data_IF_097694854758
#
_entry.id   IF_097694854758
#
_cell.length_a   1.000
_cell.length_b   1.000
_cell.length_c   1.000
_cell.angle_alpha   90.00
_cell.angle_beta   90.00
_cell.angle_gamma   90.00
#
_symmetry.space_group_name_H-M   'P 1'
#
loop_
_entity.id
_entity.type
_entity.pdbx_description
1 polymer ?
#
# COMPACT_ATOMS: atom_id res chain seq x y z
N UNK A 1 16.68 9.46 -39.14
CA UNK A 1 16.08 8.08 -38.27
C UNK A 1 16.57 8.22 -36.65
N UNK A 2 15.14 8.00 -35.93
CA UNK A 2 15.71 8.60 -34.67
C UNK A 2 16.47 7.26 -33.71
N UNK A 3 17.67 7.59 -32.99
CA UNK A 3 18.75 6.61 -32.90
C UNK A 3 17.71 5.74 -31.89
N UNK A 4 16.94 5.94 -31.47
CA UNK A 4 15.72 5.57 -30.26
C UNK A 4 14.87 4.14 -31.15
N UNK A 5 14.97 4.02 -32.19
CA UNK A 5 14.10 3.55 -33.07
C UNK A 5 15.12 1.93 -33.40
N UNK A 6 16.98 1.84 -33.35
CA UNK A 6 17.51 0.92 -33.29
C UNK A 6 17.49 0.75 -32.39
N UNK A 7 17.73 0.75 -31.26
CA UNK A 7 17.81 0.00 -29.65
C UNK A 7 16.82 -0.54 -29.31
N UNK A 8 16.96 -2.08 -29.26
CA UNK A 8 15.77 -2.89 -29.13
C UNK A 8 15.60 -3.64 -27.33
N UNK A 9 16.25 -2.56 -26.80
CA UNK A 9 16.86 -2.92 -25.21
C UNK A 9 17.75 -4.61 -25.13
N UNK A 10 18.13 -4.72 -24.03
CA UNK A 10 19.19 -5.58 -23.60
C UNK A 10 18.16 -7.12 -23.85
N UNK A 11 18.99 -7.92 -24.08
CA UNK A 11 18.70 -9.34 -24.65
C UNK A 11 18.60 -9.88 -23.33
N UNK A 12 18.85 -9.58 -22.11
CA UNK A 12 18.43 -10.43 -21.21
C UNK A 12 18.46 -9.13 -20.00
N UNK A 13 17.37 -9.23 -18.49
CA UNK A 13 17.34 -8.29 -17.77
C UNK A 13 18.80 -8.88 -16.78
N UNK A 14 19.39 -7.80 -16.46
CA UNK A 14 20.95 -7.69 -15.56
C UNK A 14 20.37 -8.01 -14.27
N UNK A 15 19.95 -7.77 -13.77
CA UNK A 15 19.29 -7.47 -12.57
C UNK A 15 18.70 -9.34 -12.01
N UNK A 16 17.98 -9.78 -12.99
CA UNK A 16 17.68 -10.91 -13.00
C UNK A 16 18.32 -12.30 -13.32
N UNK A 17 18.73 -12.31 -14.15
CA UNK A 17 19.75 -12.92 -14.97
C UNK A 17 18.57 -13.73 -16.27
N UNK A 18 17.54 -13.02 -16.58
CA UNK A 18 16.51 -13.81 -16.95
C UNK A 18 15.94 -12.75 -18.74
N UNK A 19 15.36 -13.83 -18.87
CA UNK A 19 14.59 -12.59 -20.44
C UNK A 19 13.83 -11.37 -19.82
N UNK A 20 14.16 -10.33 -20.69
CA UNK A 20 13.07 -9.01 -20.56
C UNK A 20 11.83 -9.44 -20.06
N UNK A 21 11.19 -8.52 -19.82
CA UNK A 21 9.72 -8.30 -18.50
C UNK A 21 8.54 -8.62 -19.96
N UNK A 22 8.82 -7.70 -21.11
CA UNK A 22 7.92 -7.76 -22.34
C UNK A 22 8.64 -7.56 -23.49
N UNK A 23 7.80 -8.05 -24.69
CA UNK A 23 8.52 -7.79 -25.87
C UNK A 23 7.34 -7.02 -26.45
N UNK A 24 7.72 -5.57 -26.78
CA UNK A 24 7.00 -5.09 -27.51
C UNK A 24 7.38 -5.04 -29.11
N UNK A 25 6.74 -4.13 -29.95
CA UNK A 25 7.02 -3.73 -31.43
C UNK A 25 6.75 -2.16 -31.57
N UNK A 26 7.89 -1.69 -32.33
CA UNK A 26 8.11 -0.09 -32.22
C UNK A 26 7.06 0.15 -33.72
N UNK A 27 6.55 1.55 -33.68
CA UNK A 27 5.84 2.10 -34.90
C UNK A 27 6.44 1.15 -36.13
N UNK A 28 8.14 1.21 -35.96
CA UNK A 28 8.78 0.41 -37.35
C UNK A 28 9.57 -0.71 -37.62
N UNK A 29 8.37 -1.15 -36.74
CA UNK A 29 8.34 -2.99 -36.81
C UNK A 29 9.57 -3.26 -35.92
N UNK A 30 10.12 -2.53 -35.36
CA UNK A 30 11.48 -3.18 -34.60
C UNK A 30 11.47 -3.75 -33.38
N UNK A 31 11.43 -4.98 -32.71
CA UNK A 31 11.48 -5.28 -31.30
C UNK A 31 11.87 -4.68 -30.69
N UNK A 32 11.73 -4.80 -29.59
CA UNK A 32 11.37 -3.95 -28.40
C UNK A 32 11.14 -4.77 -26.86
N UNK A 33 12.34 -4.07 -26.32
CA UNK A 33 12.72 -5.41 -25.09
C UNK A 33 12.72 -4.59 -24.05
N UNK A 34 11.60 -4.83 -23.30
CA UNK A 34 11.62 -3.61 -21.75
C UNK A 34 11.96 -4.37 -20.62
N UNK A 35 12.65 -4.01 -19.97
CA UNK A 35 13.25 -4.16 -18.68
C UNK A 35 13.18 -3.25 -17.97
N UNK A 36 13.05 -3.33 -16.59
CA UNK A 36 12.22 -2.74 -15.39
C UNK A 36 13.14 -2.12 -14.21
N UNK A 37 14.58 -3.20 -14.64
CA UNK A 37 15.99 -2.90 -13.62
C UNK A 37 16.60 -1.76 -14.60
N UNK A 38 17.64 -1.12 -14.20
CA UNK A 38 18.70 -0.18 -14.54
C UNK A 38 19.89 -0.91 -13.00
N UNK A 39 20.69 -1.48 -13.72
CA UNK A 39 21.73 -2.31 -12.12
C UNK A 39 20.46 -3.01 -11.36
N UNK A 40 20.60 -2.55 -9.68
CA UNK A 40 19.51 -3.05 -8.71
C UNK A 40 18.51 -1.68 -8.75
N UNK A 41 18.21 -0.74 -9.66
CA UNK A 41 16.76 0.13 -9.50
C UNK A 41 15.68 -0.26 -10.33
N UNK A 42 14.51 -0.68 -9.90
CA UNK A 42 13.46 -0.82 -10.89
C UNK A 42 12.23 0.07 -10.58
N UNK A 43 12.51 1.53 -10.53
CA UNK A 43 11.86 2.10 -10.14
C UNK A 43 10.57 2.38 -11.67
N UNK A 44 9.31 2.51 -11.96
CA UNK A 44 8.83 2.55 -13.65
C UNK A 44 7.81 3.60 -12.63
N UNK A 45 7.84 4.44 -13.34
CA UNK A 45 6.72 5.47 -13.35
C UNK A 45 5.70 5.44 -14.98
N UNK A 46 4.48 5.30 -14.86
CA UNK A 46 3.70 5.31 -16.09
C UNK A 46 2.30 6.34 -15.95
N UNK A 47 2.91 7.03 -17.14
CA UNK A 47 2.11 8.34 -17.67
C UNK A 47 1.72 8.10 -18.48
N UNK A 48 0.10 8.73 -18.70
CA UNK A 48 -0.65 8.69 -19.80
C UNK A 48 -2.06 9.12 -19.71
N UNK A 49 -2.93 9.20 -20.48
CA UNK A 49 -4.70 10.02 -20.24
C UNK A 49 -5.39 8.71 -19.87
N UNK A 50 -6.73 9.20 -19.65
CA UNK A 50 -7.45 7.80 -18.98
C UNK A 50 -7.90 7.14 -20.52
N UNK A 51 -8.03 6.18 -20.54
CA UNK A 51 -8.23 5.19 -21.50
C UNK A 51 -7.41 4.65 -22.25
N UNK A 52 -6.01 5.26 -22.20
CA UNK A 52 -4.89 5.04 -22.49
C UNK A 52 -4.32 3.17 -22.70
N UNK A 53 -5.05 2.27 -21.47
CA UNK A 53 -4.72 1.27 -21.51
C UNK A 53 -3.19 1.04 -20.31
N UNK A 54 -3.15 2.31 -19.20
CA UNK A 54 -2.18 2.23 -18.38
C UNK A 54 -2.24 0.77 -17.20
N UNK A 55 -3.29 0.68 -16.61
CA UNK A 55 -4.08 -0.06 -16.09
C UNK A 55 -3.86 -1.86 -16.50
N UNK A 56 -3.90 -1.92 -17.92
CA UNK A 56 -4.06 -3.28 -18.61
C UNK A 56 -2.68 -3.09 -18.71
N UNK A 57 -1.63 -2.43 -19.37
CA UNK A 57 0.05 -2.54 -18.79
C UNK A 57 0.20 -3.20 -17.82
N UNK A 58 -0.10 -2.65 -16.80
CA UNK A 58 0.18 -2.41 -15.60
C UNK A 58 -0.09 -3.96 -14.38
N UNK A 59 -1.57 -4.52 -15.38
CA UNK A 59 -1.82 -6.06 -15.37
C UNK A 59 -0.76 -7.29 -16.02
N UNK A 60 -0.40 -6.56 -17.56
CA UNK A 60 0.06 -7.74 -17.84
C UNK A 60 1.83 -7.61 -17.59
N UNK A 61 2.38 -6.24 -17.11
CA UNK A 61 3.88 -6.68 -16.65
C UNK A 61 3.54 -7.30 -15.34
N UNK A 62 2.46 -7.63 -14.37
CA UNK A 62 2.21 -8.45 -13.21
C UNK A 62 2.45 -9.92 -13.65
N UNK A 63 1.42 -10.19 -14.49
CA UNK A 63 1.42 -11.43 -14.69
C UNK A 63 2.54 -11.90 -15.89
N UNK A 64 3.79 -11.49 -16.36
CA UNK A 64 4.96 -11.47 -16.83
C UNK A 64 6.13 -11.52 -15.61
N UNK A 65 6.00 -10.56 -15.11
CA UNK A 65 6.95 -11.01 -13.48
C UNK A 65 7.02 -12.31 -12.92
N UNK A 66 5.97 -12.90 -13.03
CA UNK A 66 5.38 -14.44 -12.50
C UNK A 66 6.36 -15.45 -12.88
N UNK A 67 7.25 -15.38 -14.28
CA UNK A 67 8.38 -16.35 -14.39
C UNK A 67 9.31 -15.95 -13.96
N UNK A 68 9.54 -14.86 -13.21
CA UNK A 68 10.78 -15.13 -12.24
C UNK A 68 10.67 -15.56 -11.44
N UNK A 69 11.67 -16.47 -11.16
CA UNK A 69 12.04 -17.46 -9.96
C UNK A 69 11.60 -16.48 -8.19
N UNK A 70 11.06 -16.92 -7.64
CA UNK A 70 10.41 -16.54 -6.21
C UNK A 70 9.81 -15.34 -6.41
N UNK A 71 9.32 -14.37 -7.71
CA UNK A 71 8.47 -13.70 -7.98
C UNK A 71 7.44 -13.16 -6.33
N UNK A 72 7.46 -12.24 -5.95
CA UNK A 72 6.14 -11.62 -5.69
C UNK A 72 5.46 -10.25 -5.94
N UNK A 73 4.14 -10.19 -5.55
CA UNK A 73 3.54 -8.82 -6.66
C UNK A 73 2.59 -8.54 -5.41
N UNK A 74 3.08 -7.35 -4.97
CA UNK A 74 2.13 -6.51 -4.23
C UNK A 74 1.84 -5.11 -5.11
N UNK A 75 0.22 -5.59 -5.56
CA UNK A 75 -0.55 -4.50 -6.26
C UNK A 75 -1.59 -3.54 -5.06
N UNK A 76 -1.49 -1.94 -5.09
CA UNK A 76 -2.21 -1.35 -4.21
C UNK A 76 -3.08 -0.67 -5.38
N UNK A 77 -4.44 -0.63 -5.33
CA UNK A 77 -5.49 -0.40 -6.89
C UNK A 77 -6.78 0.25 -5.68
N UNK A 78 -6.99 1.48 -6.14
CA UNK A 78 -8.08 2.60 -5.63
C UNK A 78 -9.18 2.20 -6.58
N UNK A 79 -9.26 1.58 -7.73
CA UNK A 79 -9.91 1.39 -8.87
C UNK A 79 -10.28 -0.15 -9.26
N UNK A 80 -9.63 -1.56 -8.20
CA UNK A 80 -9.99 -2.93 -8.66
C UNK A 80 -10.00 -3.25 -9.81
N UNK A 81 -8.92 -2.46 -10.48
CA UNK A 81 -8.96 -2.86 -11.74
C UNK A 81 -7.85 -4.16 -12.00
N UNK A 82 -7.19 -4.44 -11.04
CA UNK A 82 -6.05 -5.13 -11.02
C UNK A 82 -6.56 -6.25 -10.41
N UNK A 83 -7.94 -6.51 -10.27
CA UNK A 83 -8.38 -7.89 -9.08
C UNK A 83 -8.67 -8.90 -10.36
N UNK A 84 -8.80 -9.10 -11.72
CA UNK A 84 -8.93 -10.09 -12.39
C UNK A 84 -7.23 -10.36 -12.72
N UNK A 85 -6.35 -9.85 -12.77
CA UNK A 85 -5.31 -10.08 -12.83
C UNK A 85 -4.72 -11.04 -11.73
N UNK A 86 -4.78 -10.71 -10.79
CA UNK A 86 -4.77 -11.28 -9.11
C UNK A 86 -4.70 -12.26 -9.02
N UNK A 87 -6.34 -12.97 -9.32
CA UNK A 87 -7.19 -14.00 -9.06
C UNK A 87 -6.89 -14.33 -10.45
N UNK A 88 -6.99 -14.28 -11.44
CA UNK A 88 -6.14 -15.10 -12.68
C UNK A 88 -5.03 -15.49 -12.46
N UNK A 89 -3.65 -15.22 -11.85
CA UNK A 89 -2.78 -15.18 -11.39
C UNK A 89 -2.31 -16.33 -10.19
N UNK A 90 -3.85 -16.73 -9.61
CA UNK A 90 -4.21 -17.30 -8.00
C UNK A 90 -3.25 -16.75 -7.24
N UNK A 91 -3.68 -15.39 -7.21
CA UNK A 91 -3.06 -14.89 -6.25
C UNK A 91 -4.47 -14.04 -5.06
N UNK A 92 -4.45 -13.79 -3.59
CA UNK A 92 -5.60 -12.95 -2.76
C UNK A 92 -5.58 -11.50 -3.46
N UNK A 93 -6.88 -11.33 -3.26
CA UNK A 93 -7.45 -10.03 -3.59
C UNK A 93 -8.05 -9.30 -2.31
N UNK A 94 -8.36 -8.30 -1.80
CA UNK A 94 -8.36 -8.12 -0.43
C UNK A 94 -9.55 -6.47 -0.93
N UNK A 95 -10.35 -6.61 -0.53
CA UNK A 95 -11.52 -5.26 -0.89
C UNK A 95 -11.07 -4.23 0.36
N UNK A 96 -9.82 -3.42 0.97
CA UNK A 96 -10.37 -2.88 2.24
C UNK A 96 -11.04 -2.12 2.19
N UNK A 97 -11.94 -1.12 1.57
CA UNK A 97 -13.19 -0.14 1.01
C UNK A 97 -13.81 -0.81 0.81
N UNK A 98 -14.46 -1.92 0.50
CA UNK A 98 -15.91 -2.24 0.32
C UNK A 98 -16.65 -2.04 1.25
N UNK A 99 -18.05 -2.00 1.20
CA UNK A 99 -19.47 -2.39 1.71
C UNK A 99 -19.65 -3.22 2.52
N UNK A 100 -19.59 -4.14 3.63
CA UNK A 100 -20.28 -5.38 4.40
C UNK A 100 -21.27 -5.55 3.51
N UNK A 101 -22.09 -4.96 2.59
CA UNK A 101 -23.60 -4.93 2.53
C UNK A 101 -23.60 -6.44 1.19
N UNK A 102 -22.54 -6.40 0.14
CA UNK A 102 -22.59 -7.99 -0.14
C UNK A 102 -22.23 -9.54 -0.31
N UNK A 103 -21.82 -9.21 1.28
CA UNK A 103 -22.25 -10.78 2.22
C UNK A 103 -20.44 -11.56 1.46
N UNK A 104 -19.52 -10.21 0.80
CA UNK A 104 -18.21 -10.87 1.18
C UNK A 104 -17.71 -10.39 2.57
N UNK A 105 -17.33 -11.00 3.59
CA UNK A 105 -16.77 -10.42 4.44
C UNK A 105 -15.26 -10.04 4.07
N UNK A 106 -14.97 -8.91 4.49
CA UNK A 106 -13.29 -8.48 4.04
C UNK A 106 -12.68 -9.49 4.65
N UNK A 107 -11.61 -10.36 4.15
CA UNK A 107 -11.10 -11.20 4.98
C UNK A 107 -9.53 -10.91 5.31
N UNK A 108 -9.75 -9.73 5.43
CA UNK A 108 -8.31 -8.74 5.87
C UNK A 108 -9.06 -8.03 7.07
N UNK A 109 -8.90 -8.16 8.39
CA UNK A 109 -8.95 -7.44 9.26
C UNK A 109 -7.67 -6.41 9.58
N UNK A 110 -7.37 -5.34 9.41
CA UNK A 110 -5.77 -4.91 10.18
C UNK A 110 -6.33 -4.18 11.48
N UNK A 111 -4.93 -4.30 12.31
CA UNK A 111 -5.08 -3.80 13.86
C UNK A 111 -3.58 -3.03 13.59
N UNK A 112 -3.53 -2.07 13.13
CA UNK A 112 -2.50 -0.96 13.17
C UNK A 112 -1.84 -0.82 14.64
N UNK A 113 -2.30 -0.80 16.06
CA UNK A 113 -1.68 -0.70 16.68
C UNK A 113 -1.45 -2.21 17.87
N UNK A 114 -1.92 -3.40 17.28
CA UNK A 114 -1.57 -4.70 17.74
C UNK A 114 -0.25 -4.61 18.37
N UNK A 115 1.01 -4.15 17.58
CA UNK A 115 2.16 -4.23 18.09
C UNK A 115 2.98 -3.63 18.99
N UNK A 116 2.07 -2.41 19.24
CA UNK A 116 2.68 -1.27 20.19
C UNK A 116 3.55 -1.48 21.10
N UNK A 117 3.93 -2.68 21.81
CA UNK A 117 4.48 -3.59 22.69
C UNK A 117 6.09 -3.26 22.32
N UNK A 118 6.63 -3.09 20.82
CA UNK A 118 7.61 -2.85 20.60
C UNK A 118 7.74 -1.96 20.21
N UNK A 119 9.05 -0.90 21.11
CA UNK A 119 9.34 0.05 20.96
C UNK A 119 9.18 1.16 19.11
N UNK A 120 9.99 0.17 18.49
CA UNK A 120 10.19 0.82 16.75
C UNK A 120 8.37 1.02 16.56
N UNK A 121 7.49 0.43 16.80
CA UNK A 121 6.11 0.24 15.80
C UNK A 121 5.11 0.88 16.79
N UNK A 122 5.95 1.32 17.96
CA UNK A 122 4.88 2.34 19.05
C UNK A 122 5.70 3.36 18.42
N UNK A 123 6.75 3.85 17.93
CA UNK A 123 6.89 5.07 17.58
C UNK A 123 6.70 5.18 15.82
N UNK A 124 6.48 4.16 15.45
CA UNK A 124 5.14 4.15 14.03
C UNK A 124 4.04 4.79 14.15
N UNK A 125 3.31 4.06 15.36
CA UNK A 125 1.72 4.24 15.46
C UNK A 125 2.40 5.34 15.83
N UNK A 126 2.70 6.30 16.55
CA UNK A 126 2.77 7.66 17.36
C UNK A 126 2.65 8.65 16.07
N UNK A 127 3.47 7.96 14.85
CA UNK A 127 3.67 9.25 14.02
C UNK A 127 2.56 8.98 12.90
N UNK A 128 2.13 7.72 12.68
CA UNK A 128 0.78 7.26 12.36
C UNK A 128 -0.58 8.30 13.06
N UNK A 129 -0.77 8.41 14.19
CA UNK A 129 -1.92 8.92 14.13
C UNK A 129 -1.68 10.26 14.53
N UNK A 130 -0.45 10.96 14.59
CA UNK A 130 0.10 12.25 14.76
C UNK A 130 -0.74 12.85 13.22
N UNK A 131 -0.40 12.37 12.27
CA UNK A 131 -1.10 11.83 10.75
C UNK A 131 -2.26 12.09 10.74
N UNK A 132 -3.11 11.54 11.15
CA UNK A 132 -4.26 11.35 11.69
C UNK A 132 -5.00 12.82 12.38
N UNK A 133 -4.55 13.16 13.08
CA UNK A 133 -4.75 14.55 14.07
C UNK A 133 -4.55 16.01 13.49
N UNK A 134 -3.85 15.49 12.74
CA UNK A 134 -3.46 17.14 11.34
C UNK A 134 -4.44 17.02 10.60
N UNK A 135 -4.97 15.93 10.34
CA UNK A 135 -5.90 15.76 9.13
C UNK A 135 -7.09 15.91 10.35
N UNK A 136 -7.93 15.90 11.23
CA UNK A 136 -8.32 16.72 11.89
C UNK A 136 -8.19 17.93 12.40
N UNK A 137 -7.63 18.66 12.12
CA UNK A 137 -7.22 19.94 12.52
C UNK A 137 -6.54 20.26 13.65
N UNK A 138 -6.03 19.23 14.40
CA UNK A 138 -5.59 19.11 15.45
C UNK A 138 -4.09 19.92 15.32
N UNK A 139 -4.10 20.84 16.02
CA UNK A 139 -2.09 21.75 16.16
C UNK A 139 -1.01 20.87 17.27
N UNK A 140 -0.88 19.97 16.68
CA UNK A 140 0.45 19.12 16.86
C UNK A 140 1.99 19.86 17.71
N UNK A 141 1.15 20.06 19.14
CA UNK A 141 2.60 20.73 20.30
C UNK A 141 3.15 19.66 20.92
N UNK A 142 4.36 20.03 21.56
CA UNK A 142 5.35 19.06 22.40
C UNK A 142 3.96 18.21 23.72
N UNK A 143 3.07 18.89 24.01
CA UNK A 143 1.62 18.42 24.89
C UNK A 143 1.30 17.60 24.49
N UNK A 144 0.73 17.34 23.07
CA UNK A 144 -0.12 16.64 22.48
C UNK A 144 0.75 15.12 22.14
N UNK A 145 2.22 15.10 21.76
CA UNK A 145 2.89 14.11 21.44
C UNK A 145 3.25 13.61 22.85
N UNK A 146 3.29 14.16 23.86
CA UNK A 146 3.73 13.72 25.06
C UNK A 146 2.36 12.76 25.37
N UNK A 147 1.03 13.47 25.58
CA UNK A 147 0.18 12.60 25.71
C UNK A 147 -0.29 11.32 24.95
N UNK A 148 -0.24 11.34 24.07
CA UNK A 148 -0.53 10.46 22.94
C UNK A 148 0.55 9.06 23.12
N UNK A 149 2.12 9.72 23.50
CA UNK A 149 3.05 8.50 23.66
C UNK A 149 3.01 7.61 25.11
N UNK A 150 2.66 8.92 26.43
CA UNK A 150 1.74 8.20 27.45
C UNK A 150 0.58 7.10 27.38
N UNK A 151 -0.19 8.03 26.01
CA UNK A 151 -1.52 6.54 25.81
C UNK A 151 -0.89 5.42 25.07
N UNK A 152 -0.23 5.65 23.99
CA UNK A 152 0.41 4.57 23.24
C UNK A 152 1.42 3.48 24.59
N UNK A 153 2.36 4.49 25.05
CA UNK A 153 2.74 3.00 26.18
C UNK A 153 1.69 2.78 27.22
N UNK A 154 0.93 2.89 27.66
CA UNK A 154 -0.43 2.36 28.65
C UNK A 154 -1.27 1.09 27.79
N UNK A 155 -1.44 1.70 26.51
CA UNK A 155 -2.44 0.85 25.45
C UNK A 155 -1.19 -0.65 25.26
N UNK A 156 0.08 -0.40 25.37
CA UNK A 156 1.24 -1.59 25.27
C UNK A 156 1.11 -2.80 26.12
N UNK A 157 0.09 -2.54 27.19
CA UNK A 157 0.46 -3.38 28.23
C UNK A 157 -1.31 -3.97 28.23
N UNK A 158 -1.69 -3.53 27.37
CA UNK A 158 -3.34 -4.37 27.17
C UNK A 158 -3.24 -5.64 25.77
N UNK A 159 -4.28 -6.13 26.09
CA UNK A 159 -4.56 -7.64 25.74
C UNK A 159 -4.24 -6.79 24.34
N UNK A 160 -4.19 -7.54 23.10
CA UNK A 160 -3.60 -7.32 22.31
C UNK A 160 -5.03 -6.93 21.18
N UNK A 161 -6.34 -7.68 22.01
CA UNK A 161 -7.63 -7.44 20.78
C UNK A 161 -8.03 -6.19 21.26
N UNK A 162 -7.58 -5.37 22.69
CA UNK A 162 -8.03 -4.21 23.03
C UNK A 162 -7.00 -2.55 22.31
N UNK A 163 -5.70 -3.30 21.75
CA UNK A 163 -4.73 -2.25 21.13
C UNK A 163 -5.26 -1.93 19.95
N UNK A 164 -6.40 -0.86 19.53
CA UNK A 164 -7.05 -0.37 19.18
C UNK A 164 -7.20 0.95 19.09
N UNK A 165 -7.75 1.77 17.68
CA UNK A 165 -7.86 3.06 18.12
C UNK A 165 -9.17 3.81 19.49
N UNK A 166 -9.82 2.77 19.58
CA UNK A 166 -10.72 3.11 20.13
C UNK A 166 -10.69 2.64 21.90
N UNK A 167 -9.63 1.61 21.93
CA UNK A 167 -8.62 1.24 22.96
C UNK A 167 -7.80 2.51 23.66
N UNK A 168 -7.01 3.17 22.54
CA UNK A 168 -6.52 4.25 22.65
C UNK A 168 -6.82 5.60 22.89
N UNK A 169 -8.33 5.87 22.61
CA UNK A 169 -8.87 6.76 22.67
C UNK A 169 -9.26 6.70 24.53
N UNK A 170 -9.77 5.69 25.07
CA UNK A 170 -10.11 5.58 26.16
C UNK A 170 -9.00 5.86 27.15
N UNK A 171 -7.60 5.52 26.76
CA UNK A 171 -6.32 5.95 28.10
C UNK A 171 -5.72 7.17 27.62
N UNK A 172 -6.37 8.00 26.51
CA UNK A 172 -6.07 9.68 26.09
C UNK A 172 -7.27 10.65 27.19
N UNK A 173 -5.82 11.72 28.12
CA UNK A 173 -6.40 12.38 29.05
C UNK A 173 -7.41 13.23 28.03
N UNK A 174 -6.77 14.35 27.34
CA UNK A 174 -7.38 15.14 26.18
C UNK A 174 -8.81 15.11 25.44
N UNK A 175 -9.66 15.50 25.80
CA UNK A 175 -11.19 15.20 25.24
C UNK A 175 -11.01 15.99 23.59
N UNK A 176 -10.02 16.96 22.92
CA UNK A 176 -9.73 17.49 21.61
C UNK A 176 -9.46 16.16 21.17
N UNK A 177 -8.40 15.11 21.37
CA UNK A 177 -7.69 14.14 21.34
C UNK A 177 -8.61 13.30 20.98
N UNK A 178 -9.56 12.61 22.29
CA UNK A 178 -10.44 11.69 21.43
C UNK A 178 -11.75 12.44 20.63
N UNK A 179 -11.66 13.47 20.58
CA UNK A 179 -13.09 13.82 19.61
C UNK A 179 -12.41 13.57 18.31
N UNK A 180 -11.25 14.37 18.03
CA UNK A 180 -10.75 14.27 16.50
C UNK A 180 -10.31 12.53 16.14
N UNK A 181 -9.79 11.63 16.97
CA UNK A 181 -10.35 10.01 17.08
C UNK A 181 -11.27 9.27 16.68
N UNK A 182 -12.43 9.88 17.12
CA UNK A 182 -13.71 9.45 17.58
C UNK A 182 -14.30 8.78 16.08
N UNK A 183 -14.08 9.41 14.86
CA UNK A 183 -14.68 9.02 13.44
C UNK A 183 -13.64 7.43 12.90
N UNK A 184 -12.27 7.27 13.78
CA UNK A 184 -11.93 6.35 13.52
C UNK A 184 -12.21 4.98 15.00
N UNK A 185 -12.98 4.85 15.54
CA UNK A 185 -13.01 4.39 16.50
C UNK A 185 -14.52 3.26 15.86
N UNK A 186 -14.51 2.12 16.81
CA UNK A 186 -15.40 0.99 16.32
C UNK A 186 -16.95 1.88 16.57
N UNK A 187 -17.64 2.10 15.37
CA UNK A 187 -19.24 2.67 15.13
C UNK A 187 -18.66 3.65 14.83
N UNK A 188 -17.51 4.37 13.90
CA UNK A 188 -17.33 5.50 13.52
C UNK A 188 -17.34 5.53 12.20
N UNK A 189 -17.88 6.68 11.23
CA UNK A 189 -17.36 6.09 9.81
C UNK A 189 -16.65 5.32 9.35
N UNK A 190 -15.07 5.43 9.98
CA UNK A 190 -14.05 4.90 9.50
C UNK A 190 -13.29 3.88 10.43
N UNK A 191 -13.80 3.80 11.36
CA UNK A 191 -13.56 2.55 12.57
C UNK A 191 -14.45 1.10 12.15
N UNK A 192 -13.40 0.17 11.05
CA UNK A 192 -14.37 -0.90 10.94
C UNK A 192 -13.86 -2.07 11.92
#
# INVERSE_FOLDING_TARGET
>A
IPLSALWAGPERDEHFGSPPLLYGKTEGSTPFRLSLHVGDVGHTLVVGPTGAGKSVLLAVMALQFRRYDRSQIFAFDFGGSIRAAALGMGGDWHDLGGDLTDGVESSVSLQPLARVHDTPERAWAADWIVAILIREGITITPEVKEHLWSALTSLASAPVEERTITGLTVLLQSNDLKQALRPYCVGGPYGR
#
